data_IF_390017140975
#
_entry.id   IF_390017140975
#
_cell.length_a   1.000
_cell.length_b   1.000
_cell.length_c   1.000
_cell.angle_alpha   90.00
_cell.angle_beta   90.00
_cell.angle_gamma   90.00
#
_symmetry.space_group_name_H-M   'P 1'
#
loop_
_entity.id
_entity.type
_entity.pdbx_description
1 polymer ?
#
# COMPACT_ATOMS: atom_id res chain seq x y z
N UNK A 1 17.41 -12.51 1.24
CA UNK A 1 17.25 -13.79 0.14
C UNK A 1 16.91 -12.54 -0.90
N UNK A 2 18.00 -12.12 -1.38
CA UNK A 2 17.58 -10.96 -2.82
C UNK A 2 17.66 -12.24 -4.00
N UNK A 3 16.43 -12.19 -4.81
CA UNK A 3 16.43 -13.48 -5.78
C UNK A 3 17.06 -13.07 -6.89
N UNK A 4 18.29 -13.78 -7.19
CA UNK A 4 19.02 -13.45 -8.62
C UNK A 4 17.43 -13.19 -9.70
N UNK A 5 17.67 -12.91 -10.96
CA UNK A 5 16.73 -12.40 -11.77
C UNK A 5 17.50 -12.93 -13.08
N UNK A 6 16.78 -13.84 -13.55
CA UNK A 6 17.72 -14.39 -14.91
C UNK A 6 17.55 -13.72 -16.23
N UNK A 7 18.12 -13.96 -16.70
CA UNK A 7 17.71 -13.20 -18.29
C UNK A 7 16.63 -14.13 -19.13
N UNK A 8 15.90 -13.43 -19.54
CA UNK A 8 14.31 -13.96 -19.80
C UNK A 8 13.55 -13.93 -19.14
N UNK A 9 13.61 -13.72 -17.84
CA UNK A 9 12.13 -13.72 -16.82
C UNK A 9 11.35 -12.29 -16.92
N UNK A 10 10.27 -12.89 -16.91
CA UNK A 10 9.90 -11.60 -16.60
C UNK A 10 9.63 -11.15 -15.18
N UNK A 11 10.09 -9.39 -15.11
CA UNK A 11 10.04 -8.84 -13.79
C UNK A 11 8.52 -7.74 -13.97
N UNK A 12 8.15 -7.74 -12.58
CA UNK A 12 6.93 -6.74 -12.37
C UNK A 12 7.19 -5.81 -11.38
N UNK A 13 7.31 -4.59 -11.80
CA UNK A 13 7.58 -3.38 -10.93
C UNK A 13 6.34 -2.78 -10.31
N UNK A 14 5.72 -3.57 -8.90
CA UNK A 14 4.79 -2.23 -8.65
C UNK A 14 5.11 -1.51 -7.51
N UNK A 15 4.78 0.20 -7.28
CA UNK A 15 4.80 0.93 -7.22
C UNK A 15 3.73 1.58 -6.63
N UNK A 16 3.26 1.57 -5.31
CA UNK A 16 1.71 2.03 -4.79
C UNK A 16 1.84 3.11 -3.92
N UNK A 17 0.98 4.30 -4.03
CA UNK A 17 0.72 5.58 -3.38
C UNK A 17 -0.52 6.15 -2.68
N UNK A 18 -0.07 6.17 -1.55
CA UNK A 18 -1.59 6.25 -0.62
C UNK A 18 -1.87 8.17 -0.82
N UNK A 19 -1.90 8.35 -1.95
CA UNK A 19 -2.40 9.98 -2.10
C UNK A 19 -3.33 10.06 -2.58
N UNK A 20 -4.03 10.96 -2.54
CA UNK A 20 -5.48 11.74 -2.44
C UNK A 20 -5.38 13.17 -2.95
N UNK A 21 -6.14 12.82 -4.59
CA UNK A 21 -6.16 12.79 -5.46
C UNK A 21 -5.24 11.68 -5.75
N UNK A 22 -5.44 10.38 -6.60
CA UNK A 22 -4.73 8.81 -6.69
C UNK A 22 -3.18 9.84 -7.53
N UNK A 23 -2.24 9.58 -6.78
CA UNK A 23 -1.37 10.23 -7.53
C UNK A 23 -1.13 9.56 -9.12
N UNK A 24 -0.33 10.14 -9.98
CA UNK A 24 -0.13 9.78 -11.29
C UNK A 24 1.52 9.19 -10.75
N UNK A 25 1.35 7.80 -10.78
CA UNK A 25 2.85 6.81 -10.74
C UNK A 25 3.77 7.23 -11.87
N UNK A 26 4.55 7.82 -12.10
CA UNK A 26 5.74 7.71 -13.37
C UNK A 26 6.84 6.58 -12.83
N UNK A 27 7.73 5.82 -13.78
CA UNK A 27 8.41 4.96 -13.99
C UNK A 27 9.59 5.78 -14.45
N UNK A 28 10.90 5.59 -13.84
CA UNK A 28 11.85 6.74 -14.82
C UNK A 28 13.22 5.81 -14.25
N UNK A 29 13.93 4.91 -15.53
CA UNK A 29 15.09 4.36 -15.30
C UNK A 29 16.38 5.12 -15.39
N UNK A 30 17.06 5.51 -14.37
CA UNK A 30 17.92 6.57 -14.15
C UNK A 30 17.59 8.06 -14.43
N UNK A 31 17.95 8.81 -15.64
CA UNK A 31 17.32 9.96 -16.01
C UNK A 31 15.73 9.78 -16.96
N UNK A 32 15.66 8.70 -17.56
CA UNK A 32 14.90 8.53 -18.60
C UNK A 32 13.48 8.10 -18.38
N UNK A 33 12.15 8.94 -18.62
CA UNK A 33 10.70 8.12 -18.42
C UNK A 33 10.81 7.20 -19.47
N UNK A 34 10.13 6.19 -18.65
CA UNK A 34 9.70 4.61 -18.72
C UNK A 34 8.42 5.09 -19.40
N UNK A 35 7.40 5.12 -18.10
CA UNK A 35 5.71 4.82 -18.33
C UNK A 35 5.14 5.40 -17.00
N UNK A 36 3.76 5.58 -17.62
CA UNK A 36 3.21 5.94 -16.38
C UNK A 36 2.08 4.84 -16.12
N UNK A 37 2.10 4.32 -14.81
CA UNK A 37 1.29 3.67 -14.27
C UNK A 37 1.87 2.84 -12.87
N UNK A 38 0.89 1.86 -12.20
CA UNK A 38 0.91 1.43 -10.72
C UNK A 38 2.37 0.62 -11.24
N UNK A 39 1.83 -0.28 -12.12
CA UNK A 39 2.07 -1.70 -12.44
C UNK A 39 3.27 -1.20 -13.53
N UNK A 40 4.59 -2.07 -13.74
CA UNK A 40 5.73 -1.85 -14.86
C UNK A 40 6.30 -3.36 -14.92
N UNK A 41 5.29 -3.95 -16.13
CA UNK A 41 6.06 -4.89 -16.51
C UNK A 41 7.15 -5.46 -17.71
N UNK A 42 7.88 -6.21 -17.07
CA UNK A 42 9.14 -5.96 -18.53
C UNK A 42 8.88 -7.69 -18.60
N UNK A 43 8.93 -7.95 -19.71
CA UNK A 43 8.95 -9.18 -20.29
C UNK A 43 10.55 -9.75 -20.94
N UNK A 44 10.77 -10.86 -20.95
CA UNK A 44 12.31 -10.84 -21.07
C UNK A 44 13.35 -10.21 -20.84
N UNK A 45 13.69 -10.41 -19.37
CA UNK A 45 14.74 -9.36 -18.86
C UNK A 45 15.96 -9.54 -19.48
N UNK A 46 16.95 -8.46 -19.55
CA UNK A 46 18.17 -8.68 -20.00
C UNK A 46 18.84 -7.89 -19.52
N UNK A 47 20.53 -8.03 -20.10
CA UNK A 47 21.65 -6.89 -19.71
C UNK A 47 21.29 -5.76 -19.92
N UNK A 48 20.70 -5.20 -20.87
CA UNK A 48 19.77 -3.78 -21.50
C UNK A 48 19.09 -3.55 -20.59
N UNK A 49 17.93 -3.98 -19.78
CA UNK A 49 17.08 -3.60 -18.40
C UNK A 49 17.84 -3.31 -17.66
N UNK A 50 18.97 -4.03 -17.39
CA UNK A 50 19.57 -3.31 -16.21
C UNK A 50 19.92 -1.81 -16.12
N UNK A 51 19.71 -1.35 -14.65
CA UNK A 51 19.49 -0.16 -13.76
C UNK A 51 19.05 -0.06 -12.79
N UNK A 52 18.87 1.34 -12.13
CA UNK A 52 18.05 1.55 -11.58
C UNK A 52 16.61 2.47 -11.53
N UNK A 53 15.45 1.81 -11.60
CA UNK A 53 14.54 1.67 -11.75
C UNK A 53 13.74 3.03 -9.96
N UNK A 54 13.30 4.40 -10.55
CA UNK A 54 12.62 4.92 -9.51
C UNK A 54 11.25 5.07 -10.02
N UNK A 55 10.42 5.20 -8.78
CA UNK A 55 8.83 5.22 -9.30
C UNK A 55 8.96 7.23 -8.58
N UNK A 56 8.22 7.81 -9.30
CA UNK A 56 7.81 9.07 -8.77
C UNK A 56 6.49 9.07 -8.50
N UNK A 57 6.00 9.94 -7.39
CA UNK A 57 4.35 10.05 -7.13
C UNK A 57 4.13 11.61 -6.76
N UNK A 58 3.04 11.84 -7.99
CA UNK A 58 2.34 12.92 -7.05
C UNK A 58 2.11 13.26 -6.11
N UNK A 59 1.87 13.71 -5.19
CA UNK A 59 1.22 13.25 -3.97
C UNK A 59 1.21 15.33 -3.28
N UNK A 60 0.18 15.57 -3.97
CA UNK A 60 -0.46 16.80 -3.09
C UNK A 60 -2.17 17.52 -2.74
N UNK A 61 -2.17 17.46 -1.84
CA UNK A 61 -1.65 17.64 -0.03
C UNK A 61 -1.59 16.06 0.03
N UNK A 62 -0.73 16.27 1.53
CA UNK A 62 -0.71 14.64 2.17
C UNK A 62 -2.17 14.55 2.58
N UNK A 63 -2.50 12.97 2.60
CA UNK A 63 -3.81 13.13 3.73
C UNK A 63 -2.94 13.46 5.30
N UNK A 64 -4.09 13.75 5.76
CA UNK A 64 -3.14 14.05 7.38
C UNK A 64 -4.58 13.13 8.56
N UNK A 65 -5.76 13.32 7.49
CA UNK A 65 -7.07 12.69 8.45
C UNK A 65 -7.06 10.81 8.11
N UNK A 66 -6.57 10.59 9.13
CA UNK A 66 -7.09 9.05 9.15
C UNK A 66 -8.06 8.34 10.16
N UNK A 67 -9.24 7.96 9.49
CA UNK A 67 -10.40 7.32 10.40
C UNK A 67 -9.96 5.69 10.19
N UNK A 68 -9.95 5.03 11.10
CA UNK A 68 -10.21 3.13 11.21
C UNK A 68 -11.98 2.67 11.41
N UNK A 69 -11.82 2.12 10.13
CA UNK A 69 -13.50 1.39 10.30
C UNK A 69 -13.27 -0.05 10.54
N UNK A 70 -14.37 -1.12 11.29
CA UNK A 70 -14.23 -2.11 10.90
C UNK A 70 -15.83 -2.59 9.49
N UNK A 71 -15.31 -3.64 8.56
CA UNK A 71 -15.97 -3.91 7.42
C UNK A 71 -17.44 -4.12 8.24
N UNK A 72 -17.85 -4.77 9.18
CA UNK A 72 -19.19 -5.12 9.54
C UNK A 72 -19.69 -3.83 10.84
N UNK A 73 -19.14 -2.43 10.69
CA UNK A 73 -19.40 -1.64 11.67
C UNK A 73 -19.54 -0.04 10.80
N UNK A 74 -20.43 0.63 10.50
CA UNK A 74 -20.23 1.96 10.68
C UNK A 74 -19.47 2.96 11.17
N UNK A 75 -19.06 3.15 12.24
CA UNK A 75 -18.60 3.76 13.43
C UNK A 75 -16.81 3.43 13.25
N UNK A 76 -16.35 4.78 13.51
CA UNK A 76 -15.12 4.76 13.47
C UNK A 76 -14.38 3.93 14.55
N UNK A 77 -13.43 3.23 14.62
CA UNK A 77 -13.00 2.36 15.85
C UNK A 77 -11.97 3.24 16.80
N UNK A 78 -10.91 3.77 15.57
CA UNK A 78 -9.75 4.46 15.70
C UNK A 78 -9.65 5.54 14.90
N UNK A 79 -8.60 6.55 15.08
CA UNK A 79 -7.87 7.31 13.99
C UNK A 79 -6.28 7.35 14.35
N UNK A 80 -5.92 8.27 13.65
CA UNK A 80 -4.13 8.27 13.20
C UNK A 80 -3.60 7.18 11.75
N UNK A 81 -2.59 7.19 12.00
CA UNK A 81 -1.84 6.58 10.84
C UNK A 81 -1.47 4.90 11.48
N UNK A 82 -1.42 4.78 12.67
CA UNK A 82 -1.33 3.54 13.91
C UNK A 82 -2.56 3.00 14.09
N UNK A 83 -3.07 1.96 13.67
CA UNK A 83 -4.31 1.29 14.76
C UNK A 83 -4.13 0.02 15.41
N UNK A 84 -4.34 -0.07 16.47
CA UNK A 84 -4.46 -1.56 17.44
C UNK A 84 -5.69 -1.80 17.30
N UNK A 85 -6.15 -2.50 16.73
CA UNK A 85 -7.40 -3.79 17.05
C UNK A 85 -7.94 -4.33 18.16
N UNK A 86 -8.28 -3.81 19.19
CA UNK A 86 -8.91 -4.20 20.48
C UNK A 86 -9.68 -6.09 20.06
N UNK A 87 -10.02 -5.80 18.88
CA UNK A 87 -11.18 -6.81 18.44
C UNK A 87 -11.20 -7.83 17.16
N UNK A 88 -11.22 -8.96 17.28
CA UNK A 88 -11.07 -9.72 15.68
C UNK A 88 -11.67 -9.14 14.76
N UNK A 89 -11.65 -8.95 13.50
CA UNK A 89 -12.35 -8.37 12.43
C UNK A 89 -11.49 -7.85 11.43
N UNK A 90 -12.09 -7.60 10.43
CA UNK A 90 -11.22 -6.77 8.87
C UNK A 90 -11.87 -5.42 9.01
N UNK A 91 -10.51 -4.58 9.19
CA UNK A 91 -10.00 -3.36 8.93
C UNK A 91 -9.91 -2.54 8.15
N UNK A 92 -10.38 -1.58 7.90
CA UNK A 92 -9.62 -0.40 6.95
C UNK A 92 -10.23 1.08 7.34
N UNK A 93 -8.60 1.36 6.69
CA UNK A 93 -8.44 2.92 6.53
C UNK A 93 -8.98 3.65 5.80
N UNK A 94 -9.82 4.77 6.07
CA UNK A 94 -10.48 5.93 5.38
C UNK A 94 -9.48 6.74 5.61
N UNK A 95 -8.70 7.69 4.75
CA UNK A 95 -7.79 8.44 4.67
C UNK A 95 -8.69 10.18 4.34
N UNK A 96 -8.99 11.11 4.65
CA UNK A 96 -9.68 12.19 4.17
C UNK A 96 -8.78 13.51 3.83
N UNK A 97 -8.68 13.95 2.88
CA UNK A 97 -8.19 14.97 2.37
C UNK A 97 -8.80 16.15 1.84
N UNK A 98 -8.63 17.65 2.01
CA UNK A 98 -9.29 18.47 1.03
C UNK A 98 -10.09 18.50 0.05
N UNK A 99 -9.19 17.35 -0.40
CA UNK A 99 -10.20 16.99 -1.89
C UNK A 99 -11.24 15.52 -2.27
N UNK A 100 -11.08 14.79 -1.00
CA UNK A 100 -11.89 13.87 -0.62
C UNK A 100 -11.43 12.22 -0.01
N UNK A 101 -12.10 11.75 -0.14
CA UNK A 101 -11.57 9.97 0.71
C UNK A 101 -11.69 9.18 0.04
N UNK A 102 -10.00 8.55 0.45
CA UNK A 102 -9.76 7.20 -0.13
C UNK A 102 -9.90 5.97 1.00
N UNK A 103 -10.04 4.49 0.57
CA UNK A 103 -10.15 3.93 1.51
C UNK A 103 -9.29 2.50 0.89
N UNK A 104 -8.40 2.06 2.10
CA UNK A 104 -7.23 1.31 1.94
C UNK A 104 -7.99 0.13 2.17
N UNK A 105 -7.16 -0.91 1.53
CA UNK A 105 -7.35 -2.56 1.39
C UNK A 105 -7.85 -2.95 2.99
N UNK A 106 -8.94 -3.48 2.94
CA UNK A 106 -9.14 -4.13 4.18
C UNK A 106 -8.29 -5.32 4.92
N UNK A 107 -7.73 -5.03 6.13
CA UNK A 107 -6.72 -6.48 7.10
C UNK A 107 -7.60 -7.18 8.05
N UNK A 108 -7.39 -8.32 7.75
CA UNK A 108 -8.01 -9.10 8.76
C UNK A 108 -6.88 -9.12 10.06
N UNK A 109 -7.24 -8.85 10.66
CA UNK A 109 -6.74 -8.95 12.65
C UNK A 109 -7.59 -10.23 13.33
N UNK A 110 -6.75 -10.81 13.88
CA UNK A 110 -7.27 -11.64 14.79
C UNK A 110 -6.57 -11.42 16.40
N UNK A 111 -7.16 -11.10 16.78
CA UNK A 111 -6.65 -11.22 18.24
C UNK A 111 -6.72 -12.40 18.98
N UNK A 112 -5.84 -13.10 19.13
CA UNK A 112 -5.56 -14.30 20.32
C UNK A 112 -5.55 -13.77 21.77
N UNK A 113 -6.82 -14.04 21.81
CA UNK A 113 -7.39 -13.44 23.40
C UNK A 113 -6.52 -14.62 24.22
N UNK A 114 -5.36 -14.01 24.96
CA UNK A 114 -4.58 -14.45 26.02
C UNK A 114 -5.96 -15.42 27.03
N UNK A 115 -5.96 -16.32 26.14
CA UNK A 115 -7.21 -16.77 27.25
C UNK A 115 -7.16 -17.32 28.76
N UNK A 116 -8.24 -16.24 29.26
CA UNK A 116 -7.39 -15.97 31.23
C UNK A 116 -7.99 -17.22 31.06
N UNK A 117 -7.17 -17.54 31.83
CA UNK A 117 -7.48 -19.01 32.67
C UNK A 117 -8.10 -18.99 33.93
N UNK A 118 -9.20 -19.12 33.48
CA UNK A 118 -10.16 -19.41 34.87
C UNK A 118 -9.44 -20.58 35.37
N UNK A 119 -8.55 -20.46 36.16
CA UNK A 119 -8.22 -21.22 37.23
C UNK A 119 -9.82 -20.98 38.46
N UNK A 120 -10.45 -21.76 38.34
CA UNK A 120 -11.12 -22.22 39.65
C UNK A 120 -12.00 -23.67 39.62
#
# INVERSE_FOLDING_TARGET
PSGEIVEGDSVILNCSSDSNPPAEISWFKGRMFVRSGRVYSISKISSDHSGEYKCNSDSNPPALNFSWFKEDESSAVGSGQSFSALQSGRFYCEAHNQHGSQRSDAVTVTVKGRASHLLI
#
